data_IF_900737537410
#
_entry.id   IF_900737537410
#
_cell.length_a   1.000
_cell.length_b   1.000
_cell.length_c   1.000
_cell.angle_alpha   90.00
_cell.angle_beta   90.00
_cell.angle_gamma   90.00
#
_symmetry.space_group_name_H-M   'P 1'
#
loop_
_entity.id
_entity.type
_entity.pdbx_description
1 polymer ?
#
# COMPACT_ATOMS: atom_id res chain seq x y z
N UNK A 1 55.07 0.09 4.53
CA UNK A 1 56.15 -0.36 4.55
C UNK A 1 55.71 -1.94 4.35
N UNK A 2 56.16 -2.72 3.22
CA UNK A 2 56.15 -3.92 3.05
C UNK A 2 54.33 -4.52 2.37
N UNK A 3 53.90 -4.39 0.99
CA UNK A 3 54.43 -4.90 -0.27
C UNK A 3 54.42 -6.37 0.35
N UNK A 4 53.86 -7.72 -0.66
CA UNK A 4 53.98 -8.63 -1.46
C UNK A 4 52.88 -9.46 -1.74
N UNK A 5 52.34 -9.30 -2.81
CA UNK A 5 52.77 -10.09 -4.02
C UNK A 5 51.89 -11.31 -3.85
N UNK A 6 51.46 -11.69 -5.25
CA UNK A 6 50.61 -12.35 -6.28
C UNK A 6 51.10 -13.68 -5.96
N UNK A 7 50.12 -14.77 -6.77
CA UNK A 7 50.44 -15.92 -7.88
C UNK A 7 48.86 -16.35 -8.36
N UNK A 8 49.24 -15.97 -9.51
CA UNK A 8 48.26 -17.03 -10.83
C UNK A 8 48.31 -18.28 -11.16
N UNK A 9 47.66 -19.08 -11.11
CA UNK A 9 47.42 -20.49 -12.27
C UNK A 9 46.27 -20.39 -12.80
N UNK A 10 46.62 -20.40 -13.90
CA UNK A 10 45.97 -20.75 -15.60
C UNK A 10 46.00 -22.04 -15.73
N UNK A 11 44.81 -23.28 -15.74
CA UNK A 11 45.04 -24.10 -16.27
C UNK A 11 44.24 -24.55 -17.36
N UNK A 12 44.01 -24.82 -18.63
CA UNK A 12 43.65 -24.81 -19.67
C UNK A 12 42.95 -26.10 -20.07
N UNK A 13 41.79 -26.59 -20.82
CA UNK A 13 41.61 -27.29 -22.08
C UNK A 13 41.46 -28.84 -21.52
N UNK A 14 40.71 -29.44 -22.05
CA UNK A 14 40.71 -31.02 -22.80
C UNK A 14 39.01 -31.03 -23.72
N UNK A 15 38.85 -30.85 -24.82
CA UNK A 15 38.24 -31.27 -25.81
C UNK A 15 37.92 -32.99 -25.65
N UNK A 16 37.07 -33.68 -25.96
CA UNK A 16 36.97 -34.89 -26.87
C UNK A 16 35.61 -35.08 -27.39
N UNK A 17 35.43 -35.02 -28.99
CA UNK A 17 34.85 -35.65 -29.78
C UNK A 17 35.11 -36.81 -30.21
N UNK A 18 34.48 -37.91 -29.77
CA UNK A 18 34.25 -38.87 -30.72
C UNK A 18 32.53 -39.64 -31.20
N UNK A 19 32.36 -39.78 -32.29
CA UNK A 19 31.49 -40.12 -33.33
C UNK A 19 31.19 -41.94 -33.73
N UNK A 20 30.06 -41.39 -33.81
CA UNK A 20 29.51 -42.46 -35.15
C UNK A 20 29.61 -44.06 -34.83
N UNK A 21 27.95 -45.07 -35.18
CA UNK A 21 27.93 -46.18 -35.41
C UNK A 21 26.67 -46.67 -34.98
N UNK A 22 25.76 -46.30 -35.87
CA UNK A 22 25.00 -47.32 -36.90
C UNK A 22 24.08 -48.56 -36.01
N UNK A 23 22.86 -48.58 -36.79
CA UNK A 23 22.03 -50.23 -37.07
C UNK A 23 21.26 -50.26 -35.85
N UNK A 24 19.65 -50.13 -36.24
CA UNK A 24 18.92 -50.73 -36.77
C UNK A 24 18.56 -52.51 -36.13
N UNK A 25 17.32 -52.51 -34.88
CA UNK A 25 15.87 -53.38 -35.39
C UNK A 25 15.04 -53.68 -34.06
N UNK A 26 13.89 -53.22 -34.20
CA UNK A 26 12.95 -54.22 -33.76
C UNK A 26 12.23 -53.95 -32.59
N UNK A 27 11.12 -53.64 -32.34
CA UNK A 27 9.68 -53.51 -31.55
C UNK A 27 9.80 -54.45 -30.69
N UNK A 28 8.97 -53.40 -29.55
CA UNK A 28 7.67 -53.87 -29.08
C UNK A 28 7.49 -53.20 -28.31
N UNK A 29 5.83 -52.79 -28.64
CA UNK A 29 4.82 -52.11 -27.88
C UNK A 29 4.65 -51.88 -26.50
N UNK A 30 4.68 -51.24 -25.67
CA UNK A 30 4.38 -51.30 -24.04
C UNK A 30 3.60 -50.03 -24.34
N UNK A 31 2.23 -49.90 -23.94
CA UNK A 31 1.47 -48.83 -23.84
C UNK A 31 2.28 -48.48 -22.33
N UNK A 32 2.14 -46.93 -22.29
CA UNK A 32 2.66 -46.11 -21.00
C UNK A 32 1.43 -45.20 -21.16
N UNK A 33 0.65 -44.95 -20.34
CA UNK A 33 -0.19 -43.52 -20.32
C UNK A 33 0.48 -42.23 -20.07
N UNK A 34 0.09 -41.70 -21.04
CA UNK A 34 0.62 -40.12 -20.76
C UNK A 34 -0.55 -39.43 -19.67
N UNK A 35 0.47 -39.64 -18.86
CA UNK A 35 0.55 -38.69 -17.35
C UNK A 35 -0.16 -37.17 -18.16
N UNK A 36 -0.90 -36.62 -18.32
CA UNK A 36 -0.91 -34.90 -19.34
C UNK A 36 -0.86 -34.16 -18.03
N UNK A 37 0.86 -33.91 -18.14
CA UNK A 37 1.16 -32.50 -17.94
C UNK A 37 0.55 -31.73 -17.65
N UNK A 38 -0.50 -30.84 -16.70
CA UNK A 38 -0.62 -29.77 -16.85
C UNK A 38 0.19 -28.76 -17.76
N UNK A 39 -0.24 -27.71 -18.58
CA UNK A 39 0.67 -26.74 -18.58
C UNK A 39 0.94 -26.05 -17.81
N UNK A 40 2.50 -25.95 -17.47
CA UNK A 40 2.95 -24.93 -16.92
C UNK A 40 2.61 -23.68 -17.57
N UNK A 41 1.81 -22.71 -16.53
CA UNK A 41 2.04 -21.30 -17.13
C UNK A 41 3.66 -20.91 -17.37
N UNK A 42 3.74 -20.49 -18.32
CA UNK A 42 5.34 -19.76 -18.68
C UNK A 42 4.56 -18.52 -17.81
N UNK A 43 5.40 -18.15 -16.71
CA UNK A 43 5.32 -17.27 -15.90
C UNK A 43 6.03 -16.38 -16.85
N UNK A 44 5.59 -15.14 -17.47
CA UNK A 44 6.12 -14.05 -18.29
C UNK A 44 7.76 -13.11 -17.64
N UNK A 45 8.46 -13.59 -18.17
CA UNK A 45 10.23 -12.73 -17.30
C UNK A 45 10.25 -11.47 -17.18
N UNK A 46 8.96 -10.71 -17.10
CA UNK A 46 8.69 -9.51 -16.31
C UNK A 46 7.40 -9.88 -15.26
N UNK A 47 6.97 -10.80 -14.71
CA UNK A 47 5.92 -10.80 -13.89
C UNK A 47 6.31 -9.94 -12.93
N UNK A 48 5.69 -9.33 -12.13
CA UNK A 48 6.16 -8.66 -10.68
C UNK A 48 5.51 -9.35 -10.00
N UNK A 49 4.57 -9.98 -10.43
CA UNK A 49 3.89 -10.70 -8.60
C UNK A 49 5.02 -12.25 -9.01
N UNK A 50 5.35 -13.03 -9.74
CA UNK A 50 6.71 -13.86 -9.81
C UNK A 50 7.84 -13.25 -8.85
N UNK A 51 8.35 -11.80 -9.03
CA UNK A 51 9.60 -11.45 -8.53
C UNK A 51 8.94 -11.18 -6.67
N UNK A 52 7.96 -11.03 -6.54
CA UNK A 52 7.46 -11.00 -5.29
C UNK A 52 7.65 -12.61 -4.63
N UNK A 53 6.91 -12.94 -5.19
CA UNK A 53 6.95 -14.63 -5.32
C UNK A 53 8.31 -15.07 -4.68
N UNK A 54 9.31 -14.84 -6.33
CA UNK A 54 10.62 -15.05 -5.41
C UNK A 54 11.77 -14.71 -4.60
N UNK A 55 11.13 -13.50 -4.25
CA UNK A 55 11.46 -13.49 -3.04
C UNK A 55 11.06 -13.87 -1.45
N UNK A 56 9.73 -14.02 -1.64
CA UNK A 56 9.30 -14.95 -0.78
C UNK A 56 8.83 -14.21 0.39
N UNK A 57 8.48 -12.99 -0.08
CA UNK A 57 8.05 -11.38 1.09
C UNK A 57 7.41 -10.48 -0.15
N UNK A 58 6.40 -9.69 0.22
CA UNK A 58 6.05 -8.66 -0.16
C UNK A 58 5.99 -7.46 0.54
N UNK A 59 7.16 -6.43 -0.04
CA UNK A 59 7.43 -4.94 0.74
C UNK A 59 6.60 -4.13 0.35
N UNK A 60 5.63 -3.70 1.64
CA UNK A 60 4.37 -3.03 2.03
C UNK A 60 5.02 -1.60 2.31
N UNK A 61 4.88 -0.57 2.07
CA UNK A 61 4.92 0.76 2.45
C UNK A 61 3.58 1.74 2.68
N UNK A 62 3.95 1.96 3.85
CA UNK A 62 3.26 2.36 5.02
C UNK A 62 3.41 3.69 5.51
N UNK A 63 2.68 4.85 6.34
CA UNK A 63 2.95 5.69 7.51
C UNK A 63 1.88 4.97 8.80
N UNK A 64 2.48 5.56 10.15
CA UNK A 64 1.51 5.40 10.86
C UNK A 64 -0.08 6.20 10.80
N UNK A 65 -0.66 4.85 10.83
CA UNK A 65 -2.40 5.68 10.20
C UNK A 65 -3.33 4.70 11.07
N UNK A 66 -3.77 5.22 12.05
CA UNK A 66 -5.51 4.42 12.99
C UNK A 66 -6.17 4.42 12.11
N UNK A 67 -7.05 3.71 12.19
CA UNK A 67 -6.85 2.00 12.25
C UNK A 67 -6.45 1.13 11.37
N UNK A 68 -5.47 2.03 10.24
CA UNK A 68 -4.91 1.05 8.90
C UNK A 68 -3.88 0.35 9.27
N UNK A 69 -2.78 1.43 9.34
CA UNK A 69 -1.58 0.36 9.70
C UNK A 69 -1.36 1.00 11.39
N UNK A 70 -1.03 0.39 12.38
CA UNK A 70 -0.32 1.11 13.66
C UNK A 70 -0.37 0.72 14.56
N UNK A 71 1.20 0.90 15.78
CA UNK A 71 1.40 -0.14 16.88
C UNK A 71 -0.15 0.29 18.10
N UNK A 72 -0.19 -1.04 18.45
CA UNK A 72 -1.41 -0.71 19.39
C UNK A 72 -0.67 -0.46 20.90
N UNK A 73 -1.62 -0.28 21.76
CA UNK A 73 -1.49 0.15 23.05
C UNK A 73 -0.22 -0.98 24.12
N UNK A 74 -0.75 -2.22 23.45
CA UNK A 74 0.24 -3.41 23.99
C UNK A 74 1.55 -3.80 22.95
N UNK A 75 1.51 -3.00 22.00
CA UNK A 75 3.30 -2.31 21.25
C UNK A 75 3.08 -3.39 20.33
N UNK A 76 1.56 -4.50 19.55
CA UNK A 76 1.14 -4.71 18.84
C UNK A 76 1.32 -4.01 17.30
N UNK A 77 2.40 -4.13 16.12
CA UNK A 77 1.78 -3.34 14.83
C UNK A 77 0.28 -4.43 14.42
N UNK A 78 -0.46 -3.66 14.33
CA UNK A 78 -2.01 -4.39 13.80
C UNK A 78 -2.64 -2.79 12.65
N UNK A 79 -3.78 -2.97 12.68
CA UNK A 79 -5.01 -2.61 11.62
C UNK A 79 -5.64 -2.95 10.95
N UNK A 80 -6.34 -2.51 10.62
CA UNK A 80 -6.87 -2.77 9.11
C UNK A 80 -6.22 -3.47 7.89
N UNK A 81 -5.78 -2.77 7.31
CA UNK A 81 -4.84 -2.84 6.47
C UNK A 81 -3.48 -3.55 6.90
N UNK A 82 -2.76 -3.93 8.22
CA UNK A 82 -1.83 -4.39 8.01
C UNK A 82 -2.70 -6.15 8.41
N UNK A 83 -3.85 -6.70 8.54
CA UNK A 83 -4.30 -7.85 8.78
C UNK A 83 -4.67 -8.36 7.65
N UNK A 84 -5.45 -7.11 6.83
CA UNK A 84 -5.84 -7.20 5.25
C UNK A 84 -4.67 -7.93 4.42
N UNK A 85 -3.60 -6.71 4.13
CA UNK A 85 -2.34 -7.56 3.78
C UNK A 85 -1.80 -9.06 4.37
N UNK A 86 -1.78 -8.86 4.93
CA UNK A 86 -1.43 -10.19 5.86
C UNK A 86 -2.25 -11.08 5.41
N UNK A 87 -3.58 -10.97 5.24
CA UNK A 87 -4.30 -12.03 4.58
C UNK A 87 -4.48 -12.61 3.61
N UNK A 88 -3.93 -11.12 2.49
CA UNK A 88 -3.68 -11.32 1.43
C UNK A 88 -2.40 -12.06 0.83
N UNK A 89 -1.12 -11.60 1.51
CA UNK A 89 0.24 -12.42 1.19
C UNK A 89 -0.22 -14.22 1.46
N UNK A 90 -0.48 -14.79 2.51
CA UNK A 90 -0.92 -15.97 2.55
C UNK A 90 -1.81 -16.66 1.52
N UNK A 91 -2.83 -15.89 0.87
CA UNK A 91 -3.09 -16.28 -0.28
C UNK A 91 -1.90 -15.91 -1.26
N UNK A 92 -1.30 -15.33 -1.36
CA UNK A 92 -0.17 -15.35 -2.88
C UNK A 92 1.03 -16.34 -2.28
N UNK A 93 0.93 -16.83 -0.85
CA UNK A 93 1.84 -17.71 -0.55
C UNK A 93 3.61 -16.73 -0.36
N UNK A 94 3.37 -15.86 0.11
CA UNK A 94 4.30 -14.99 0.42
C UNK A 94 4.17 -14.09 1.92
N UNK A 95 5.14 -13.88 3.22
CA UNK A 95 5.61 -13.59 4.08
C UNK A 95 5.29 -11.82 3.85
N UNK A 96 4.30 -10.92 4.41
CA UNK A 96 4.19 -9.50 4.42
C UNK A 96 5.67 -9.00 5.42
N UNK A 97 5.68 -7.68 4.85
CA UNK A 97 6.97 -6.86 5.21
C UNK A 97 6.87 -4.95 4.89
N UNK A 98 6.62 -4.93 6.55
CA UNK A 98 5.92 -3.75 6.46
C UNK A 98 7.24 -2.69 6.89
N UNK A 99 7.47 -2.10 5.56
CA UNK A 99 7.93 -0.46 5.50
C UNK A 99 7.85 0.57 5.87
N UNK A 100 8.14 1.37 6.74
CA UNK A 100 7.23 3.44 6.79
C UNK A 100 8.18 3.89 6.00
N UNK A 101 7.55 4.55 5.23
CA UNK A 101 7.71 5.38 4.28
C UNK A 101 7.54 6.77 4.13
N UNK A 102 7.78 7.62 3.38
CA UNK A 102 7.62 9.30 3.27
C UNK A 102 6.44 9.31 2.54
N UNK A 103 5.48 9.57 3.01
CA UNK A 103 4.01 9.48 2.21
C UNK A 103 4.21 10.29 0.45
N UNK A 104 4.72 11.38 0.64
CA UNK A 104 5.04 12.59 -0.32
C UNK A 104 5.76 11.71 -1.60
N UNK A 105 7.04 10.59 -1.18
CA UNK A 105 7.52 10.04 -2.22
C UNK A 105 7.23 8.22 -2.63
N UNK A 106 5.66 8.03 -1.86
CA UNK A 106 5.29 6.79 -2.66
C UNK A 106 5.51 5.99 -3.71
N UNK A 107 4.99 7.00 -4.69
CA UNK A 107 5.41 6.37 -6.05
C UNK A 107 6.88 6.17 -6.44
N UNK A 108 7.59 6.97 -5.92
CA UNK A 108 9.31 7.27 -6.26
C UNK A 108 9.91 5.69 -5.53
N UNK A 109 9.05 5.13 -4.28
CA UNK A 109 9.47 3.97 -3.75
C UNK A 109 9.30 2.86 -4.22
N UNK A 110 8.11 3.32 -4.75
CA UNK A 110 7.52 1.67 -5.60
C UNK A 110 8.26 1.63 -6.87
N UNK A 111 8.49 2.71 -7.32
CA UNK A 111 9.47 2.95 -8.68
C UNK A 111 10.71 2.26 -8.86
N UNK A 112 11.35 2.36 -7.88
CA UNK A 112 12.72 2.29 -7.13
C UNK A 112 12.60 0.95 -7.17
N UNK A 113 11.54 -0.08 -6.73
CA UNK A 113 11.48 -0.83 -5.69
C UNK A 113 11.84 -1.21 -4.45
N UNK A 114 11.78 0.00 -4.02
CA UNK A 114 11.95 -0.03 -2.49
C UNK A 114 10.47 -0.62 -1.19
N UNK A 115 9.61 -0.58 -2.46
CA UNK A 115 8.53 -1.32 -1.71
C UNK A 115 7.63 -2.08 -2.90
N UNK A 116 7.17 -2.80 -2.57
CA UNK A 116 6.65 -3.54 -3.98
C UNK A 116 4.91 -3.14 -4.00
N UNK A 117 4.21 -2.63 -2.87
CA UNK A 117 2.96 -1.94 -2.99
C UNK A 117 2.89 -0.65 -2.36
N UNK A 118 2.21 0.11 -2.12
CA UNK A 118 1.55 0.71 -1.38
C UNK A 118 0.25 0.58 -0.45
N UNK A 119 0.32 0.24 0.53
CA UNK A 119 -0.81 0.18 1.15
C UNK A 119 -0.98 0.45 2.53
N UNK A 120 -2.13 1.70 2.54
CA UNK A 120 -1.93 2.38 3.61
C UNK A 120 -3.14 3.30 3.71
N UNK A 121 -4.29 2.42 3.40
CA UNK A 121 -5.52 3.64 3.09
C UNK A 121 -5.15 4.39 2.34
N UNK A 122 -4.99 4.28 0.87
CA UNK A 122 -4.48 4.66 -0.28
C UNK A 122 -5.67 5.53 -0.63
N UNK A 123 -5.98 6.31 -1.52
CA UNK A 123 -7.10 7.00 -2.12
C UNK A 123 -6.76 7.11 -3.74
N UNK A 124 -7.58 6.13 -4.42
CA UNK A 124 -8.07 5.81 -5.57
C UNK A 124 -8.05 7.24 -6.26
N UNK A 125 -6.92 8.02 -6.16
CA UNK A 125 -6.91 9.34 -6.67
C UNK A 125 -6.69 8.79 -8.50
N UNK A 126 -7.39 10.00 -9.63
CA UNK A 126 -6.46 9.86 -11.07
C UNK A 126 -5.14 9.64 -11.31
N UNK A 127 -4.58 10.31 -10.48
CA UNK A 127 -2.91 10.36 -10.58
C UNK A 127 -2.42 9.04 -10.11
N UNK A 128 -2.66 8.09 -9.21
CA UNK A 128 -2.45 7.18 -8.48
C UNK A 128 -3.02 6.00 -9.58
N UNK A 129 -3.90 6.48 -9.78
CA UNK A 129 -4.44 5.16 -10.96
C UNK A 129 -3.61 5.42 -12.40
N UNK A 130 -3.12 6.36 -13.06
CA UNK A 130 -2.37 6.76 -14.20
C UNK A 130 -1.22 6.05 -13.98
N UNK A 131 -0.31 5.93 -12.89
CA UNK A 131 0.45 6.12 -12.25
C UNK A 131 1.30 4.58 -11.93
N UNK A 132 0.51 3.79 -11.34
CA UNK A 132 0.05 3.16 -10.66
C UNK A 132 -0.78 1.55 -11.57
N UNK A 133 -0.17 0.12 -11.31
CA UNK A 133 -1.18 -0.54 -11.07
C UNK A 133 -2.11 -0.64 -10.08
N UNK A 134 -3.55 -0.83 -9.66
CA UNK A 134 -4.31 -0.58 -8.49
C UNK A 134 -5.21 -1.63 -8.42
N UNK A 135 -5.37 -1.95 -7.14
CA UNK A 135 -6.49 -3.38 -7.31
C UNK A 135 -7.67 -2.28 -7.19
N UNK A 136 -9.04 -2.89 -6.96
CA UNK A 136 -10.17 -2.31 -7.26
C UNK A 136 -10.40 -1.68 -5.76
N UNK A 137 -11.61 -0.53 -5.59
CA UNK A 137 -11.48 -0.46 -3.85
C UNK A 137 -12.03 -1.37 -3.34
N UNK A 138 -11.27 -1.52 -1.75
CA UNK A 138 -11.90 -2.27 -1.01
C UNK A 138 -12.60 -1.61 0.24
N UNK A 139 -12.10 -0.12 0.67
CA UNK A 139 -13.11 0.40 1.50
C UNK A 139 -13.28 2.16 1.12
N UNK A 140 -14.51 2.35 1.81
CA UNK A 140 -14.76 3.58 1.16
C UNK A 140 -14.52 4.85 2.21
N UNK A 141 -14.16 5.94 1.86
CA UNK A 141 -13.30 7.39 2.60
C UNK A 141 -14.16 8.43 2.61
N UNK A 142 -13.81 9.30 3.03
CA UNK A 142 -13.74 10.66 2.97
C UNK A 142 -12.70 11.83 2.92
N UNK A 143 -12.35 13.14 2.52
CA UNK A 143 -11.24 14.00 3.18
C UNK A 143 -12.61 14.82 4.28
N UNK A 144 -12.30 15.01 5.16
CA UNK A 144 -12.74 15.79 6.03
C UNK A 144 -12.26 16.96 6.46
N UNK A 145 -12.70 18.02 6.90
CA UNK A 145 -12.22 19.27 7.81
C UNK A 145 -12.41 18.99 9.12
N UNK A 146 -11.31 19.37 10.15
CA UNK A 146 -11.50 19.09 11.55
C UNK A 146 -11.15 20.47 12.24
N UNK A 147 -11.14 20.73 13.16
CA UNK A 147 -11.20 22.44 13.89
C UNK A 147 -11.25 21.44 15.29
N UNK A 148 -10.70 22.95 16.04
CA UNK A 148 -10.82 22.40 17.77
C UNK A 148 -12.54 22.56 17.58
N UNK A 149 -12.32 21.93 18.76
CA UNK A 149 -14.35 23.08 19.66
C UNK A 149 -14.42 23.52 20.09
N UNK A 150 -15.50 24.15 19.46
CA UNK A 150 -16.19 25.78 19.83
C UNK A 150 -15.31 26.59 18.81
N UNK A 151 -14.70 26.24 17.83
CA UNK A 151 -14.31 26.94 16.62
C UNK A 151 -15.81 27.21 15.43
N UNK A 152 -16.08 28.50 15.35
CA UNK A 152 -16.90 28.93 14.82
C UNK A 152 -16.74 28.45 13.04
N UNK A 153 -17.29 27.51 12.22
CA UNK A 153 -16.98 27.46 11.08
C UNK A 153 -18.23 27.03 10.22
N UNK A 154 -19.04 27.51 9.12
CA UNK A 154 -19.67 27.26 8.50
C UNK A 154 -19.45 26.68 6.80
N UNK A 155 -18.69 26.66 6.63
CA UNK A 155 -17.94 26.42 5.18
C UNK A 155 -16.27 26.89 5.36
N UNK A 156 -15.26 25.90 4.22
CA UNK A 156 -13.92 26.41 4.34
C UNK A 156 -13.82 27.93 3.57
N UNK A 157 -14.65 28.75 3.08
CA UNK A 157 -14.60 30.09 3.07
C UNK A 157 -14.17 30.76 4.60
N UNK A 158 -14.48 29.83 5.46
CA UNK A 158 -14.06 30.49 7.36
C UNK A 158 -12.37 29.95 7.48
N UNK A 159 -11.83 29.20 5.93
CA UNK A 159 -10.25 29.16 6.40
C UNK A 159 -9.54 30.31 5.28
N UNK A 160 -9.99 30.72 4.94
CA UNK A 160 -9.02 31.67 3.97
C UNK A 160 -8.36 32.74 4.65
N UNK A 161 -6.97 32.67 4.80
CA UNK A 161 -6.05 32.88 5.16
C UNK A 161 -5.47 32.38 6.55
N UNK A 162 -6.23 31.46 7.00
CA UNK A 162 -6.19 30.36 8.28
C UNK A 162 -4.85 29.35 7.89
N UNK A 163 -4.16 28.68 9.28
CA UNK A 163 -3.10 27.77 8.88
C UNK A 163 -4.14 26.57 8.74
N UNK A 164 -4.01 25.82 7.45
CA UNK A 164 -4.41 24.50 7.38
C UNK A 164 -3.28 23.39 7.11
N UNK A 165 -3.57 22.29 7.37
CA UNK A 165 -2.43 21.63 7.76
C UNK A 165 -2.78 19.86 7.13
N UNK A 166 -2.31 19.78 6.24
CA UNK A 166 -2.57 18.09 5.83
C UNK A 166 -0.98 17.05 5.52
N UNK A 167 -1.03 16.04 5.74
CA UNK A 167 0.13 14.87 4.76
C UNK A 167 0.39 15.54 3.62
N UNK A 168 2.00 15.58 3.61
CA UNK A 168 2.42 15.98 2.41
C UNK A 168 1.98 14.72 1.04
N UNK A 169 1.84 14.97 0.47
CA UNK A 169 1.78 14.10 -1.00
C UNK A 169 0.11 12.99 -0.67
N UNK A 170 -0.67 13.67 0.39
CA UNK A 170 -1.95 13.36 0.90
C UNK A 170 -3.16 13.32 0.05
N UNK A 171 -4.56 12.66 -0.19
CA UNK A 171 -5.55 13.27 -1.04
C UNK A 171 -6.35 14.55 -0.20
N UNK A 172 -6.06 14.50 1.12
CA UNK A 172 -6.16 15.83 1.89
C UNK A 172 -5.34 17.07 1.50
N UNK A 173 -4.01 17.04 1.39
CA UNK A 173 -3.27 17.98 0.36
C UNK A 173 -3.87 18.01 -1.13
N UNK A 174 -4.21 17.37 -2.08
CA UNK A 174 -4.75 17.43 -3.25
C UNK A 174 -6.20 18.08 -2.62
N UNK A 175 -7.01 17.85 -1.56
CA UNK A 175 -8.60 18.63 -1.54
C UNK A 175 -8.12 20.01 -0.99
N UNK A 176 -7.17 20.22 0.01
CA UNK A 176 -6.55 22.05 0.08
C UNK A 176 -6.71 22.42 -1.08
N UNK A 177 -5.82 22.19 -2.10
CA UNK A 177 -5.38 22.92 -3.38
C UNK A 177 -6.49 22.79 -4.60
N UNK A 178 -7.41 21.56 -4.04
CA UNK A 178 -8.33 21.90 -5.54
C UNK A 178 -9.78 22.49 -5.00
N UNK A 179 -9.59 23.11 -3.86
CA UNK A 179 -11.20 24.07 -2.98
C UNK A 179 -10.67 25.47 -3.26
N UNK A 180 -11.67 26.21 -4.04
CA UNK A 180 -11.47 27.35 -3.99
C UNK A 180 -11.06 28.56 -2.85
N UNK A 181 -11.48 27.98 -1.58
CA UNK A 181 -11.22 28.78 -0.63
C UNK A 181 -10.03 28.10 0.70
N UNK A 182 -9.94 26.84 0.22
CA UNK A 182 -8.63 26.58 1.02
C UNK A 182 -7.76 26.34 0.43
N UNK A 183 -7.24 26.66 -0.63
CA UNK A 183 -6.42 27.43 -1.41
C UNK A 183 -5.85 28.44 -1.44
N UNK A 184 -6.71 29.27 -0.73
CA UNK A 184 -6.82 30.91 -0.42
C UNK A 184 -5.60 30.54 0.71
N UNK A 185 -5.68 29.57 2.13
CA UNK A 185 -4.93 29.12 3.29
C UNK A 185 -3.92 29.35 3.47
N UNK A 186 -2.98 29.68 4.37
CA UNK A 186 -1.79 29.25 4.66
C UNK A 186 -1.59 27.82 5.13
N UNK A 187 -1.32 27.05 3.94
CA UNK A 187 -0.90 25.21 3.68
C UNK A 187 0.56 25.07 4.74
N UNK A 188 0.40 24.38 5.82
CA UNK A 188 1.78 23.80 5.89
C UNK A 188 1.73 22.07 5.86
N UNK A 189 2.36 21.49 5.30
CA UNK A 189 2.75 19.89 5.23
C UNK A 189 3.10 19.29 6.52
N UNK A 190 2.71 18.24 7.02
CA UNK A 190 3.02 17.54 7.85
C UNK A 190 3.82 16.23 7.56
N UNK A 191 4.28 15.35 7.78
CA UNK A 191 5.18 14.11 7.64
C UNK A 191 3.83 12.93 7.27
N UNK A 192 3.10 12.73 8.42
CA UNK A 192 1.71 12.41 8.67
C UNK A 192 0.39 12.74 9.44
N UNK A 193 -0.60 12.19 9.40
CA UNK A 193 -1.87 12.47 9.45
C UNK A 193 -2.08 13.07 10.85
N UNK A 194 -1.54 12.04 11.63
CA UNK A 194 -1.51 11.90 13.18
C UNK A 194 -1.21 13.58 13.48
N UNK A 195 0.03 14.15 12.85
CA UNK A 195 0.58 15.46 13.36
C UNK A 195 -0.39 16.00 13.04
N UNK A 196 -1.10 16.37 11.93
CA UNK A 196 -1.95 17.34 11.57
C UNK A 196 -3.18 17.89 12.64
N UNK A 197 -3.24 16.06 13.22
CA UNK A 197 -4.47 16.61 14.69
C UNK A 197 -3.85 17.12 16.02
N UNK A 198 -2.23 16.68 16.03
CA UNK A 198 -1.60 17.06 17.11
C UNK A 198 -1.20 18.97 17.18
N UNK A 199 -1.21 19.71 15.50
CA UNK A 199 -1.08 20.98 15.76
C UNK A 199 -2.28 21.83 15.75
N UNK A 200 -3.39 21.09 15.33
CA UNK A 200 -4.69 21.45 15.42
C UNK A 200 -5.27 21.71 17.17
N UNK A 201 -4.59 20.40 17.72
CA UNK A 201 -5.04 20.30 19.22
C UNK A 201 -4.20 21.04 20.32
N UNK A 202 -2.64 21.56 19.78
CA UNK A 202 -2.33 22.10 20.26
C UNK A 202 -2.36 24.01 20.23
N UNK A 203 -3.55 24.16 18.52
CA UNK A 203 -3.59 25.97 18.28
C UNK A 203 -2.55 26.08 17.80
N UNK A 204 -1.54 25.44 17.03
CA UNK A 204 -0.93 26.14 16.44
C UNK A 204 -1.39 25.63 14.39
N UNK A 205 -2.09 25.02 14.46
CA UNK A 205 -2.88 25.07 13.01
C UNK A 205 -4.51 25.30 13.52
N UNK A 206 -5.41 26.46 12.40
CA UNK A 206 -6.82 26.63 12.76
C UNK A 206 -7.38 25.51 12.28
N UNK A 207 -7.06 24.58 11.57
CA UNK A 207 -7.85 23.39 10.63
C UNK A 207 -6.74 22.27 10.10
N UNK A 208 -7.03 20.97 10.24
CA UNK A 208 -6.54 19.94 9.18
C UNK A 208 -7.44 19.36 8.70
N UNK A 209 -6.94 18.77 7.39
CA UNK A 209 -7.92 17.92 6.17
C UNK A 209 -6.84 16.89 5.90
N UNK A 210 -8.21 15.70 6.25
CA UNK A 210 -7.04 14.61 6.28
C UNK A 210 -8.84 13.73 6.58
N UNK A 211 -8.35 12.31 6.42
CA UNK A 211 -9.06 11.28 6.15
C UNK A 211 -10.11 10.99 7.03
N UNK A 212 -11.21 10.90 6.88
CA UNK A 212 -12.70 10.56 7.81
C UNK A 212 -12.27 9.37 8.69
N UNK A 213 -11.80 8.02 7.93
CA UNK A 213 -11.20 6.93 8.92
C UNK A 213 -10.38 7.21 9.85
N UNK A 214 -9.26 8.52 9.51
CA UNK A 214 -8.26 8.57 10.57
C UNK A 214 -9.14 9.47 11.96
N UNK A 215 -9.78 10.63 11.53
CA UNK A 215 -10.77 10.96 12.35
C UNK A 215 -11.45 10.67 12.81
N UNK A 216 -12.27 9.57 12.81
CA UNK A 216 -13.67 8.61 13.59
C UNK A 216 -12.71 7.98 14.31
N UNK A 217 -11.64 7.37 14.31
CA UNK A 217 -10.62 6.64 15.17
C UNK A 217 -10.20 7.24 16.22
N UNK A 218 -9.76 8.64 16.13
CA UNK A 218 -8.27 9.32 16.83
C UNK A 218 -9.69 10.36 17.74
N UNK A 219 -10.46 11.27 17.04
CA UNK A 219 -11.37 12.20 17.78
C UNK A 219 -12.86 11.42 17.69
N UNK A 220 -12.91 12.13 19.60
CA UNK A 220 -14.35 11.29 19.88
C UNK A 220 -13.69 11.35 21.87
N UNK A 221 -14.93 11.40 22.62
CA UNK A 221 -14.53 11.36 24.30
C UNK A 221 -13.91 9.72 24.28
N UNK A 222 -12.79 10.39 24.84
CA UNK A 222 -11.54 9.10 25.65
C UNK A 222 -10.75 8.65 24.72
N UNK A 223 -10.45 9.81 23.77
CA UNK A 223 -9.63 9.68 22.70
C UNK A 223 -8.57 10.95 23.37
N UNK A 224 -7.15 10.77 22.72
CA UNK A 224 -5.94 12.08 23.35
C UNK A 224 -7.06 13.59 22.01
N UNK A 225 -7.99 13.15 21.64
CA UNK A 225 -8.31 14.18 20.40
C UNK A 225 -9.30 14.10 20.51
N UNK A 226 -10.06 14.73 22.28
CA UNK A 226 -11.65 14.84 22.64
C UNK A 226 -11.51 16.22 22.42
N UNK A 227 -10.65 17.36 22.04
CA UNK A 227 -11.03 19.01 22.10
C UNK A 227 -11.44 18.97 20.42
N UNK A 228 -11.08 18.23 19.49
CA UNK A 228 -11.31 18.19 18.24
C UNK A 228 -12.62 17.88 17.90
N UNK A 229 -13.23 18.22 16.71
CA UNK A 229 -14.45 18.03 16.15
C UNK A 229 -14.21 17.92 14.43
N UNK A 230 -15.10 17.18 13.87
CA UNK A 230 -15.21 17.27 12.17
C UNK A 230 -16.20 17.78 11.97
N UNK A 231 -15.89 19.04 10.95
CA UNK A 231 -16.97 20.26 10.54
C UNK A 231 -17.51 19.90 9.63
N UNK A 232 -16.69 19.64 8.41
CA UNK A 232 -17.29 19.32 6.91
C UNK A 232 -16.56 17.92 6.39
N UNK A 233 -16.73 17.40 5.02
CA UNK A 233 -16.62 16.74 4.22
C UNK A 233 -16.84 16.97 3.20
N UNK A 234 -15.24 17.13 2.62
CA UNK A 234 -15.26 17.60 1.40
C UNK A 234 -15.49 16.95 -0.09
N UNK A 235 -15.02 15.58 -0.11
CA UNK A 235 -15.39 14.28 -1.06
C UNK A 235 -15.54 13.23 -0.21
N UNK A 236 -16.40 11.88 -0.74
CA UNK A 236 -16.05 10.84 -0.77
C UNK A 236 -14.91 10.42 -1.85
N UNK A 237 -14.45 9.38 -1.40
CA UNK A 237 -13.56 8.60 -1.85
C UNK A 237 -13.13 7.43 -1.20
N UNK A 238 -12.62 6.40 -2.02
CA UNK A 238 -12.18 4.60 -2.13
C UNK A 238 -10.81 4.84 -1.84
N UNK A 239 -10.78 3.85 -0.85
CA UNK A 239 -9.31 3.03 -0.86
C UNK A 239 -9.10 1.69 -1.70
N UNK A 240 -7.60 1.82 -1.98
CA UNK A 240 -7.25 0.82 -3.12
C UNK A 240 -5.75 0.34 -2.51
N UNK A 241 -4.87 -0.55 -3.14
CA UNK A 241 -3.77 -1.53 -3.31
C UNK A 241 -3.08 -0.65 -4.42
N UNK A 242 -1.77 0.09 -4.27
CA UNK A 242 -0.72 0.59 -5.77
C UNK A 242 0.20 -0.38 -5.92
N UNK A 243 0.36 -1.15 -6.67
CA UNK A 243 1.92 -1.93 -6.98
C UNK A 243 2.32 -1.18 -8.84
N UNK A 244 3.11 -1.32 -8.87
CA UNK A 244 4.23 -0.61 -10.25
C UNK A 244 3.40 -0.82 -11.20
N UNK A 245 3.73 0.58 -11.79
CA UNK A 245 2.85 0.46 -13.65
C UNK A 245 2.51 -0.46 -14.14
N UNK A 246 1.75 -1.41 -14.39
CA UNK A 246 1.82 -2.70 -15.06
C UNK A 246 1.72 -3.81 -14.47
N UNK A 247 2.14 -3.67 -13.32
CA UNK A 247 2.42 -4.67 -12.56
C UNK A 247 1.24 -5.95 -12.60
N UNK A 248 1.26 -7.37 -12.55
CA UNK A 248 0.42 -8.32 -12.79
C UNK A 248 -0.06 -8.99 -11.28
N UNK A 249 0.79 -8.20 -10.05
CA UNK A 249 -0.01 -8.76 -8.78
C UNK A 249 -1.15 -7.66 -8.17
N UNK A 250 -1.55 -6.85 -8.93
CA UNK A 250 -2.89 -5.62 -8.42
C UNK A 250 -4.11 -6.85 -8.50
N UNK A 251 -4.13 -7.36 -9.87
CA UNK A 251 -4.88 -8.51 -10.47
C UNK A 251 -4.71 -9.50 -9.43
N UNK A 252 -3.76 -9.86 -8.75
CA UNK A 252 -3.24 -11.16 -7.70
C UNK A 252 -3.77 -10.78 -6.68
N UNK A 253 -3.82 -9.50 -5.84
CA UNK A 253 -4.57 -9.13 -4.93
C UNK A 253 -6.13 -9.05 -4.99
N UNK A 254 -6.28 -8.87 -6.22
CA UNK A 254 -7.91 -8.53 -6.00
C UNK A 254 -8.77 -9.57 -5.94
N UNK A 255 -7.80 -10.98 -6.72
CA UNK A 255 -8.25 -12.36 -6.56
C UNK A 255 -8.21 -12.92 -5.27
N UNK A 256 -7.33 -11.88 -4.14
CA UNK A 256 -7.48 -12.60 -3.19
C UNK A 256 -8.42 -11.91 -2.15
N UNK A 257 -8.62 -10.36 -2.38
CA UNK A 257 -9.90 -10.06 -2.03
C UNK A 257 -11.49 -10.43 -2.30
N UNK A 258 -11.26 -11.20 -3.50
CA UNK A 258 -12.83 -11.63 -3.78
C UNK A 258 -12.64 -13.00 -2.57
N UNK A 259 -11.68 -13.95 -2.32
CA UNK A 259 -11.62 -14.90 -1.69
C UNK A 259 -12.21 -14.35 -0.66
N UNK A 260 -11.40 -13.59 0.41
CA UNK A 260 -11.83 -12.97 1.47
C UNK A 260 -12.61 -12.46 1.63
N UNK A 261 -13.57 -11.37 0.46
CA UNK A 261 -15.21 -11.14 0.78
C UNK A 261 -15.75 -12.18 0.95
N UNK A 262 -15.88 -13.40 0.26
CA UNK A 262 -16.70 -14.71 0.03
C UNK A 262 -16.48 -15.61 1.19
N UNK A 263 -15.55 -15.00 1.90
CA UNK A 263 -15.04 -16.34 3.02
C UNK A 263 -15.77 -15.76 4.65
N UNK A 264 -16.07 -13.99 4.10
CA UNK A 264 -15.95 -13.17 5.42
C UNK A 264 -14.62 -13.07 6.03
N UNK A 265 -13.52 -12.93 5.85
CA UNK A 265 -12.34 -12.52 6.32
C UNK A 265 -12.61 -10.97 6.30
N UNK A 266 -12.80 -10.10 5.05
CA UNK A 266 -13.02 -8.73 5.31
C UNK A 266 -14.04 -7.79 5.95
N UNK A 267 -15.20 -8.89 5.91
CA UNK A 267 -15.98 -8.21 6.61
C UNK A 267 -15.84 -8.04 8.26
N UNK A 268 -15.33 -8.89 8.34
CA UNK A 268 -14.76 -9.52 9.99
C UNK A 268 -13.86 -8.21 10.58
N UNK A 269 -12.94 -7.98 9.53
CA UNK A 269 -12.08 -7.10 9.66
C UNK A 269 -12.74 -5.57 9.78
N UNK A 270 -13.56 -5.31 8.64
CA UNK A 270 -13.99 -4.32 8.60
C UNK A 270 -15.15 -3.80 9.71
N UNK A 271 -15.89 -4.94 10.70
CA UNK A 271 -16.47 -4.56 11.82
C UNK A 271 -15.57 -4.27 13.15
N UNK A 272 -14.55 -4.68 12.98
CA UNK A 272 -13.51 -4.91 14.00
C UNK A 272 -12.82 -3.57 14.05
N UNK A 273 -12.76 -2.45 12.57
CA UNK A 273 -11.86 -1.77 12.87
C UNK A 273 -12.90 -0.28 12.27
N UNK A 274 -14.58 -0.69 12.48
CA UNK A 274 -15.07 -0.13 12.07
C UNK A 274 -15.25 0.52 10.47
N UNK A 275 -14.92 -0.01 9.34
CA UNK A 275 -14.36 0.34 8.53
C UNK A 275 -16.07 0.43 7.58
N UNK A 276 -16.60 0.56 6.08
CA UNK A 276 -16.99 0.31 5.30
C UNK A 276 -16.66 0.19 4.04
N UNK A 277 -16.99 -1.40 3.57
CA UNK A 277 -16.27 -1.64 2.69
C UNK A 277 -16.99 -1.19 1.27
N UNK A 278 -16.19 -1.45 0.19
CA UNK A 278 -16.21 -0.67 -0.88
C UNK A 278 -17.48 -2.21 -1.69
N UNK A 279 -18.41 -1.87 -2.45
CA UNK A 279 -19.00 -2.55 -2.82
C UNK A 279 -18.28 -3.57 -4.63
#
# INVERSE_FOLDING_TARGET
>A
MKRLVSAFLAGAMALSLAACGGSASTSTAASSAAASAAPASSVAADSDLAYIQSNGKMVIGYTVYEPMNYTDADGNFTGFDTELATAVCEKLGVEPEFVEINWDTKVVELDAKSIDCIWNGMTLTDDIMANAATTKAYAKNAQVVVVKDGTDYSSTADLVGKTVVAEAGSAGEAAIEGDENLAQADYVSKSVQTDCLMEVAAGTADAAVLDLTLANAMIGEGTDYASLKIVDELNAEEYGVAFRKGSDAAAAADAAFDELKADGTMQTLADKYGLTLAE
#
